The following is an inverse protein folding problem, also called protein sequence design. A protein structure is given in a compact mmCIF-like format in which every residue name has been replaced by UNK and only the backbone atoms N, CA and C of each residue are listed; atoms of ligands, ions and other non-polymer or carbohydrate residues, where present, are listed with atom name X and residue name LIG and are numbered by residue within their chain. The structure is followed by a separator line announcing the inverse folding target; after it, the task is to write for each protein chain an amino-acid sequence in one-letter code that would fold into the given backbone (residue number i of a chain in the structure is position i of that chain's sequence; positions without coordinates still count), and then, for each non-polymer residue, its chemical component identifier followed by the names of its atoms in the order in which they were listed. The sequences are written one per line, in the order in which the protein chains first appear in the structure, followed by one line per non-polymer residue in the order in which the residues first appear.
data_IF_352898060404
#
_entry.id   IF_352898060404
#
_cell.length_a   1.000
_cell.length_b   1.000
_cell.length_c   1.000
_cell.angle_alpha   90.00
_cell.angle_beta   90.00
_cell.angle_gamma   90.00
#
_symmetry.space_group_name_H-M   'P 1'
#
loop_
_entity.id
_entity.type
_entity.pdbx_description
1 polymer ?
#
# COMPACT_ATOMS: atom_id res chain seq x y z
N UNK A 1 -11.72 29.75 23.83
CA UNK A 1 -11.15 28.17 24.59
C UNK A 1 -10.64 27.71 23.16
N UNK A 2 -9.54 27.56 22.58
CA UNK A 2 -9.71 26.65 21.39
C UNK A 2 -9.97 25.20 22.12
N UNK A 3 -10.66 24.75 21.45
CA UNK A 3 -11.12 23.14 21.95
C UNK A 3 -10.17 22.11 21.45
N UNK A 4 -10.09 21.27 22.47
CA UNK A 4 -9.84 19.79 22.10
C UNK A 4 -9.99 19.12 21.20
N UNK A 5 -9.71 18.30 20.16
CA UNK A 5 -10.66 17.74 19.02
C UNK A 5 -11.34 16.70 20.03
N UNK A 6 -10.95 16.08 21.23
CA UNK A 6 -11.19 15.06 21.62
C UNK A 6 -10.38 13.71 20.89
N UNK A 7 -9.48 13.87 20.55
CA UNK A 7 -8.89 12.83 20.08
C UNK A 7 -7.47 12.42 21.25
N UNK A 8 -6.81 11.02 21.46
CA UNK A 8 -5.95 10.85 22.45
C UNK A 8 -5.02 11.74 22.19
N UNK A 9 -4.19 12.50 22.75
CA UNK A 9 -2.55 12.85 22.55
C UNK A 9 -1.60 12.20 21.56
N UNK A 10 -0.65 12.03 21.43
CA UNK A 10 0.22 11.47 20.61
C UNK A 10 0.62 10.67 21.15
N UNK A 11 1.47 11.50 22.22
CA UNK A 11 2.64 11.14 23.40
C UNK A 11 2.00 9.81 23.86
N UNK A 12 0.44 9.94 24.54
CA UNK A 12 -0.22 8.70 25.10
C UNK A 12 -0.33 7.59 24.32
N UNK A 13 -0.59 7.95 23.00
CA UNK A 13 0.04 6.57 21.79
C UNK A 13 0.70 6.04 21.60
N UNK A 14 1.94 6.64 21.56
CA UNK A 14 3.03 5.89 21.48
C UNK A 14 3.96 5.51 22.98
N UNK A 15 3.85 6.46 23.94
CA UNK A 15 3.82 5.50 25.28
C UNK A 15 3.23 4.04 25.93
N UNK A 16 1.76 3.89 25.64
CA UNK A 16 1.60 2.84 25.09
C UNK A 16 1.87 1.84 25.20
N UNK A 17 2.05 0.68 26.26
CA UNK A 17 2.02 -0.71 25.76
C UNK A 17 1.26 -1.28 24.97
N UNK A 18 -0.06 -1.05 24.95
CA UNK A 18 -0.86 -2.12 23.64
C UNK A 18 -0.61 -1.40 22.59
N UNK A 19 -0.12 0.01 22.06
CA UNK A 19 -0.36 0.42 21.07
C UNK A 19 1.60 -0.55 20.57
N UNK A 20 2.50 -0.57 21.22
CA UNK A 20 3.22 -1.47 20.85
C UNK A 20 3.48 -2.89 21.21
N UNK A 21 2.25 -3.52 21.59
CA UNK A 21 2.14 -4.76 21.55
C UNK A 21 1.89 -5.51 20.11
N UNK A 22 0.77 -4.44 19.25
CA UNK A 22 0.43 -4.40 18.14
C UNK A 22 1.28 -3.95 17.18
N UNK A 23 2.37 -2.71 17.33
CA UNK A 23 2.94 -2.21 16.31
C UNK A 23 4.14 -2.81 16.11
N UNK A 24 4.86 -3.62 16.99
CA UNK A 24 5.69 -4.70 17.25
C UNK A 24 5.61 -5.39 15.78
N UNK A 25 4.37 -5.93 15.37
CA UNK A 25 3.83 -6.68 14.81
C UNK A 25 4.02 -5.95 12.94
N UNK A 26 2.89 -5.42 13.35
CA UNK A 26 2.66 -4.89 12.07
C UNK A 26 3.44 -3.45 11.71
N UNK A 27 4.46 -3.05 12.00
CA UNK A 27 5.22 -2.32 11.05
C UNK A 27 6.45 -3.21 10.39
N UNK A 28 7.16 -4.04 11.56
CA UNK A 28 8.12 -4.98 10.80
C UNK A 28 7.34 -6.12 9.58
N UNK A 29 6.03 -6.39 9.62
CA UNK A 29 4.93 -7.14 8.72
C UNK A 29 5.10 -6.33 7.17
N UNK A 30 4.41 -5.06 7.76
CA UNK A 30 4.32 -3.94 6.34
C UNK A 30 6.18 -3.16 5.45
N UNK A 31 6.79 -3.93 6.26
CA UNK A 31 8.23 -3.17 5.68
C UNK A 31 8.64 -4.67 4.71
N UNK A 32 8.48 -5.69 5.48
CA UNK A 32 9.04 -6.75 4.79
C UNK A 32 8.16 -7.04 3.50
N UNK A 33 6.69 -7.15 4.12
CA UNK A 33 5.90 -7.24 2.77
C UNK A 33 6.34 -6.10 1.77
N UNK A 34 6.48 -5.03 1.78
CA UNK A 34 7.17 -3.89 1.08
C UNK A 34 8.50 -4.45 0.33
N UNK A 35 9.43 -4.56 1.06
CA UNK A 35 10.77 -5.27 0.77
C UNK A 35 10.63 -6.63 -0.71
N UNK A 36 9.51 -7.49 -0.06
CA UNK A 36 9.45 -8.30 -0.94
C UNK A 36 8.76 -8.16 -2.08
N UNK A 37 8.01 -7.21 -2.14
CA UNK A 37 7.27 -6.97 -3.19
C UNK A 37 7.95 -6.10 -4.03
N UNK A 38 9.20 -5.27 -3.81
CA UNK A 38 10.07 -4.86 -4.84
C UNK A 38 11.10 -6.13 -5.31
N UNK A 39 11.24 -7.07 -3.75
CA UNK A 39 12.90 -8.02 -4.49
C UNK A 39 12.38 -8.93 -5.26
N UNK A 40 10.56 -9.28 -5.07
CA UNK A 40 10.24 -10.17 -6.08
C UNK A 40 10.16 -10.15 -7.64
N UNK A 41 10.34 -8.34 -7.66
CA UNK A 41 9.90 -8.22 -9.17
C UNK A 41 8.01 -8.00 -9.10
N UNK A 42 7.40 -7.74 -8.79
CA UNK A 42 6.23 -8.44 -8.42
C UNK A 42 5.39 -6.70 -8.62
N UNK A 43 6.22 -5.64 -8.14
CA UNK A 43 6.12 -4.52 -8.46
C UNK A 43 6.53 -3.97 -9.65
N UNK A 44 7.43 -4.85 -10.77
CA UNK A 44 7.46 -4.24 -11.97
C UNK A 44 6.30 -5.20 -12.78
N UNK A 45 5.99 -6.55 -12.78
CA UNK A 45 5.69 -7.55 -13.44
C UNK A 45 4.07 -6.97 -13.08
N UNK A 46 3.76 -6.24 -12.14
CA UNK A 46 2.21 -5.57 -11.79
C UNK A 46 1.86 -4.45 -12.91
N UNK A 47 3.50 -3.84 -12.82
CA UNK A 47 3.36 -2.33 -13.55
C UNK A 47 3.18 -2.64 -15.48
N UNK A 48 4.18 -3.77 -15.85
CA UNK A 48 4.08 -4.03 -16.54
C UNK A 48 2.80 -4.68 -17.78
N UNK A 49 2.00 -5.47 -16.70
CA UNK A 49 1.04 -5.89 -16.85
C UNK A 49 -0.18 -5.06 -17.16
N UNK A 50 0.00 -3.91 -16.47
CA UNK A 50 -1.30 -2.89 -16.43
C UNK A 50 -0.88 -2.15 -17.67
N UNK A 51 0.56 -2.08 -18.16
CA UNK A 51 0.68 -0.85 -19.99
C UNK A 51 0.21 -2.76 -21.29
N UNK A 52 0.41 -3.89 -20.71
CA UNK A 52 0.41 -4.72 -21.51
C UNK A 52 -1.45 -5.00 -21.62
N UNK A 53 -2.21 -5.32 -20.28
CA UNK A 53 -3.56 -4.71 -20.61
C UNK A 53 -4.22 -3.77 -21.75
N UNK A 54 -3.45 -2.49 -21.22
CA UNK A 54 -4.01 -1.69 -22.51
C UNK A 54 -3.67 -1.51 -23.54
N UNK A 55 -2.70 -2.06 -24.02
CA UNK A 55 -2.05 -1.95 -25.24
C UNK A 55 -2.82 -3.28 -25.69
N UNK A 56 -3.25 -4.40 -25.31
CA UNK A 56 -4.11 -5.45 -25.92
C UNK A 56 -5.70 -4.77 -26.12
N UNK A 57 -6.12 -4.03 -24.86
CA UNK A 57 -7.93 -3.60 -24.86
C UNK A 57 -8.01 -2.39 -26.30
N UNK A 58 -6.43 -2.03 -26.61
CA UNK A 58 -6.70 -1.06 -27.84
C UNK A 58 -6.98 -1.40 -28.74
N UNK A 59 -5.45 -3.39 -29.21
CA UNK A 59 -5.71 -3.84 -30.09
C UNK A 59 -7.36 -4.42 -30.56
N UNK A 60 -7.53 -4.72 -29.88
CA UNK A 60 -8.88 -5.59 -29.65
C UNK A 60 -10.34 -4.83 -30.36
N UNK A 61 -9.72 -3.58 -29.81
CA UNK A 61 -11.05 -2.74 -30.45
C UNK A 61 -10.75 -1.68 -31.61
N UNK A 62 -9.43 -1.65 -31.78
CA UNK A 62 -8.67 -1.81 -33.78
C UNK A 62 -9.84 -2.66 -34.61
N UNK A 63 -9.42 -3.73 -34.03
CA UNK A 63 -9.73 -5.19 -35.02
C UNK A 63 -11.44 -4.96 -35.27
N UNK A 64 -12.58 -5.03 -33.95
CA UNK A 64 -13.65 -4.88 -33.82
C UNK A 64 -14.00 -3.32 -34.80
N UNK A 65 -13.45 -2.59 -34.92
CA UNK A 65 -13.93 -1.41 -35.69
C UNK A 65 -13.59 -1.89 -37.69
N UNK A 66 -12.48 -2.62 -37.81
CA UNK A 66 -12.05 -3.04 -39.34
C UNK A 66 -12.87 -4.20 -39.93
#
# INVERSE_FOLDING_TARGET
MSGSTGERSFADIITSIRYWVIHSITIPSLFIAGWLFVSTGLAYDGLEALVQMNILQRADKEFHYN
#
